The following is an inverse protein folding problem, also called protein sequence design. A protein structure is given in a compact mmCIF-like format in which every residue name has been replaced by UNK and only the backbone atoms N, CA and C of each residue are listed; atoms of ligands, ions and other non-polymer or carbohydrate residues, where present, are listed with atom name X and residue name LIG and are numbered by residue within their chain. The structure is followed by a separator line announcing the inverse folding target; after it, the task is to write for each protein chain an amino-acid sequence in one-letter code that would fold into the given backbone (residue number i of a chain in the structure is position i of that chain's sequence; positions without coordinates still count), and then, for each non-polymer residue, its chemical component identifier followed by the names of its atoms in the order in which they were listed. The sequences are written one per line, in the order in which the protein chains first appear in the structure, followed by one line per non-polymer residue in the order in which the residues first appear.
data_IF_963950941960
#
_entry.id   IF_963950941960
#
_cell.length_a   1.000
_cell.length_b   1.000
_cell.length_c   1.000
_cell.angle_alpha   90.00
_cell.angle_beta   90.00
_cell.angle_gamma   90.00
#
_symmetry.space_group_name_H-M   'P 1'
#
loop_
_entity.id
_entity.type
_entity.pdbx_description
1 polymer ?
#
# COMPACT_ATOMS: atom_id res chain seq x y z
N UNK A 1 -6.35 -3.65 -10.72
CA UNK A 1 -7.27 -4.37 -9.95
C UNK A 1 -8.40 -3.62 -9.25
N UNK A 2 -9.65 -4.31 -9.18
CA UNK A 2 -10.62 -3.51 -8.49
C UNK A 2 -10.41 -3.20 -6.87
N UNK A 3 -9.93 -2.13 -6.33
CA UNK A 3 -9.71 -1.87 -4.84
C UNK A 3 -10.37 -2.03 -4.15
N UNK A 4 -11.77 -2.45 -4.12
CA UNK A 4 -12.52 -2.62 -3.34
C UNK A 4 -12.67 -4.13 -2.44
N UNK A 5 -12.13 -5.01 -3.06
CA UNK A 5 -12.26 -6.41 -3.08
C UNK A 5 -11.65 -6.72 -1.99
N UNK A 6 -10.38 -6.13 -1.72
CA UNK A 6 -9.26 -5.86 -0.68
C UNK A 6 -9.75 -5.32 0.57
N UNK A 7 -10.20 -4.36 0.25
CA UNK A 7 -10.86 -3.57 1.21
C UNK A 7 -12.22 -4.25 2.09
N UNK A 8 -13.24 -4.56 1.08
CA UNK A 8 -14.37 -5.61 1.46
C UNK A 8 -13.60 -6.36 2.16
N UNK A 9 -12.78 -7.12 2.27
CA UNK A 9 -12.67 -8.54 2.50
C UNK A 9 -11.59 -8.10 3.79
N UNK A 10 -10.72 -6.95 3.70
CA UNK A 10 -10.03 -6.79 5.12
C UNK A 10 -11.06 -6.44 6.06
N UNK A 11 -11.93 -5.94 6.06
CA UNK A 11 -13.12 -4.75 6.74
C UNK A 11 -13.69 -6.13 7.33
N UNK A 12 -14.25 -7.06 6.14
CA UNK A 12 -15.61 -8.48 7.34
C UNK A 12 -14.12 -9.62 8.20
N UNK A 13 -12.80 -9.39 7.80
CA UNK A 13 -12.04 -9.77 8.55
C UNK A 13 -11.61 -9.40 10.31
N UNK A 14 -12.13 -7.98 10.02
CA UNK A 14 -11.93 -7.51 11.31
C UNK A 14 -12.77 -7.90 12.31
N UNK A 15 -13.97 -8.47 11.80
CA UNK A 15 -15.18 -9.38 13.04
C UNK A 15 -14.80 -10.77 12.82
N UNK A 16 -14.01 -11.52 12.61
CA UNK A 16 -14.03 -12.83 12.72
C UNK A 16 -13.79 -13.14 14.19
N UNK A 17 -14.62 -14.32 14.14
CA UNK A 17 -14.98 -14.69 15.82
C UNK A 17 -16.24 -13.88 16.95
N UNK A 18 -16.69 -12.69 15.97
CA UNK A 18 -18.06 -12.42 16.50
C UNK A 18 -18.87 -13.40 16.49
N UNK A 19 -19.81 -13.59 17.92
CA UNK A 19 -20.75 -14.39 18.02
C UNK A 19 -21.55 -14.28 18.87
N UNK A 20 -23.51 -14.21 18.23
CA UNK A 20 -24.67 -14.79 19.21
C UNK A 20 -23.98 -14.90 20.56
N UNK A 21 -24.50 -13.80 21.30
CA UNK A 21 -24.27 -14.14 22.60
C UNK A 21 -25.67 -15.06 23.11
N UNK A 22 -25.28 -16.21 23.90
CA UNK A 22 -26.40 -16.68 24.48
C UNK A 22 -27.25 -16.67 25.43
N UNK A 23 -28.81 -16.67 25.49
CA UNK A 23 -29.54 -16.44 26.48
C UNK A 23 -30.69 -14.82 25.96
N UNK A 24 -30.82 -14.07 26.83
CA UNK A 24 -31.94 -13.06 26.75
C UNK A 24 -31.34 -12.30 26.15
N UNK A 25 -29.59 -12.13 25.96
CA UNK A 25 -28.99 -10.66 25.76
C UNK A 25 -28.67 -10.94 23.86
N UNK A 26 -28.52 -9.68 23.56
CA UNK A 26 -28.16 -9.90 22.22
C UNK A 26 -26.51 -9.31 21.97
N UNK A 27 -26.39 -9.47 20.59
CA UNK A 27 -24.55 -9.11 20.38
C UNK A 27 -25.26 -7.47 20.10
N UNK A 28 -24.60 -6.28 21.09
CA UNK A 28 -25.21 -4.85 19.85
C UNK A 28 -24.40 -4.64 18.92
N UNK A 29 -22.89 -5.80 18.37
CA UNK A 29 -22.06 -5.46 17.53
C UNK A 29 -23.06 -5.65 16.49
N UNK A 30 -23.56 -7.27 16.09
CA UNK A 30 -24.89 -7.97 15.57
C UNK A 30 -25.76 -7.13 15.55
N UNK A 31 -26.51 -6.81 16.33
CA UNK A 31 -27.97 -5.39 16.00
C UNK A 31 -27.30 -4.73 15.49
N UNK A 32 -25.93 -3.79 15.74
CA UNK A 32 -25.28 -2.64 14.72
C UNK A 32 -25.73 -2.91 13.25
N UNK A 33 -25.23 -3.96 13.18
CA UNK A 33 -25.77 -4.35 11.55
C UNK A 33 -26.88 -4.62 10.81
N UNK A 34 -27.44 -4.52 11.65
CA UNK A 34 -29.13 -4.04 10.83
C UNK A 34 -29.46 -2.95 10.87
N UNK A 35 -28.49 -1.88 11.86
CA UNK A 35 -28.81 -0.98 11.29
C UNK A 35 -27.98 -0.28 10.42
N UNK A 36 -26.99 -0.41 10.18
CA UNK A 36 -26.11 -0.03 9.38
C UNK A 36 -27.13 -0.22 7.92
N UNK A 37 -28.20 -1.24 7.71
CA UNK A 37 -28.92 -1.80 6.51
C UNK A 37 -29.78 -1.09 6.70
N UNK A 38 -30.34 -0.25 7.12
CA UNK A 38 -31.97 0.54 7.64
C UNK A 38 -32.74 -0.18 7.71
N UNK A 39 -32.00 -0.88 8.38
CA UNK A 39 -33.23 -2.58 9.68
C UNK A 39 -32.84 -2.25 10.54
N UNK A 40 -32.79 -0.96 11.69
CA UNK A 40 -33.02 -0.52 12.83
C UNK A 40 -34.43 -1.33 13.75
N UNK A 41 -35.11 -1.57 13.15
CA UNK A 41 -36.33 -2.21 14.05
C UNK A 41 -35.78 -3.39 14.68
N UNK A 42 -35.03 -4.27 13.77
CA UNK A 42 -34.41 -5.77 14.86
C UNK A 42 -33.67 -5.03 16.22
N UNK A 43 -34.19 -5.82 16.51
CA UNK A 43 -33.18 -5.49 18.45
C UNK A 43 -32.93 -6.97 18.66
N UNK A 44 -32.86 -8.21 17.54
CA UNK A 44 -32.34 -8.88 18.15
C UNK A 44 -31.01 -9.71 17.42
N UNK A 45 -30.53 -11.04 17.88
CA UNK A 45 -29.48 -11.56 17.18
C UNK A 45 -30.08 -12.69 16.92
N UNK A 46 -30.84 -13.51 16.89
CA UNK A 46 -31.53 -14.58 16.76
C UNK A 46 -32.26 -14.72 14.92
N UNK A 47 -32.29 -13.10 14.52
CA UNK A 47 -32.59 -12.94 13.23
C UNK A 47 -31.63 -13.24 12.27
N UNK A 48 -32.08 -14.13 11.30
CA UNK A 48 -30.88 -14.30 10.08
C UNK A 48 -29.98 -12.99 9.80
N UNK A 49 -28.70 -12.61 9.98
CA UNK A 49 -28.32 -11.70 9.76
C UNK A 49 -26.76 -11.64 9.40
N UNK A 50 -26.66 -13.01 7.90
CA UNK A 50 -25.47 -13.11 6.92
C UNK A 50 -25.91 -12.08 5.94
N UNK A 51 -26.93 -11.52 5.88
CA UNK A 51 -27.18 -10.25 4.48
C UNK A 51 -27.08 -9.13 5.33
N UNK A 52 -27.34 -9.10 7.28
CA UNK A 52 -27.10 -7.66 7.21
C UNK A 52 -25.53 -7.80 7.61
N UNK A 53 -25.03 -8.46 7.80
CA UNK A 53 -23.57 -8.75 8.03
C UNK A 53 -22.94 -8.04 6.79
N UNK A 54 -23.33 -8.99 5.67
CA UNK A 54 -22.43 -8.09 3.97
C UNK A 54 -22.90 -6.80 3.63
N UNK A 55 -24.18 -6.50 4.10
CA UNK A 55 -24.48 -5.39 3.52
C UNK A 55 -23.94 -3.93 5.06
N UNK A 56 -23.86 -4.13 5.75
CA UNK A 56 -23.01 -3.17 6.81
C UNK A 56 -21.60 -3.53 6.15
N UNK A 57 -20.81 -4.37 5.98
CA UNK A 57 -19.59 -4.40 5.96
C UNK A 57 -19.43 -3.28 4.36
N UNK A 58 -19.93 -3.43 3.67
CA UNK A 58 -20.02 -2.67 2.15
C UNK A 58 -20.43 -1.31 2.97
N UNK A 59 -21.72 -0.64 3.29
CA UNK A 59 -21.82 0.49 4.27
C UNK A 59 -20.71 1.15 4.59
N UNK A 60 -19.90 0.33 5.42
CA UNK A 60 -19.07 0.76 6.42
C UNK A 60 -17.88 0.95 5.32
N UNK A 61 -17.64 0.32 3.76
CA UNK A 61 -16.69 0.54 2.85
C UNK A 61 -17.21 1.67 1.94
N UNK A 62 -18.78 1.87 2.37
CA UNK A 62 -19.30 3.29 1.37
C UNK A 62 -19.44 2.68 0.22
N UNK A 63 -19.87 1.60 -0.23
CA UNK A 63 -20.35 1.17 -0.97
C UNK A 63 -22.07 0.55 -1.11
N UNK A 64 -22.87 0.53 -2.34
CA UNK A 64 -24.11 0.29 -2.38
C UNK A 64 -24.20 -0.98 -1.96
N UNK A 65 -25.49 -1.47 -0.78
CA UNK A 65 -25.69 -2.81 -0.34
C UNK A 65 -26.97 -3.19 -0.96
N UNK A 66 -27.82 -4.30 -0.42
CA UNK A 66 -28.52 -5.09 -1.53
C UNK A 66 -30.31 -3.78 -0.63
N UNK A 67 -29.86 -3.41 0.31
CA UNK A 67 -30.71 -3.07 1.74
C UNK A 67 -32.05 -4.24 1.44
N UNK A 68 -31.25 -5.52 1.62
CA UNK A 68 -32.74 -6.25 2.06
C UNK A 68 -31.95 -7.71 3.01
N UNK A 69 -32.94 -7.91 4.11
CA UNK A 69 -31.97 -8.96 4.92
C UNK A 69 -32.07 -10.53 4.41
N UNK A 70 -32.71 -10.65 2.73
CA UNK A 70 -32.69 -11.56 2.21
C UNK A 70 -31.14 -11.57 1.53
N UNK A 71 -30.81 -13.03 2.00
CA UNK A 71 -29.22 -13.47 1.06
C UNK A 71 -29.44 -13.60 -0.25
N UNK A 72 -30.42 -13.99 -1.01
CA UNK A 72 -31.04 -14.06 -2.76
C UNK A 72 -30.94 -12.53 -3.21
N UNK A 73 -31.40 -11.85 -2.40
CA UNK A 73 -31.04 -10.12 -2.89
C UNK A 73 -30.14 -9.80 -3.75
N UNK A 74 -28.92 -10.34 -3.00
CA UNK A 74 -27.33 -10.65 -3.78
C UNK A 74 -27.23 -10.59 -5.45
N UNK A 75 -27.96 -11.64 -5.74
CA UNK A 75 -28.86 -12.09 -6.83
C UNK A 75 -28.55 -11.26 -7.70
N UNK A 76 -29.31 -10.37 -7.48
CA UNK A 76 -29.62 -8.78 -8.73
C UNK A 76 -28.52 -7.35 -8.53
N UNK A 77 -27.45 -8.04 -7.13
CA UNK A 77 -27.11 -6.84 -6.59
C UNK A 77 -25.33 -6.90 -7.54
N UNK A 78 -25.26 -5.88 -7.84
CA UNK A 78 -23.71 -5.22 -8.20
C UNK A 78 -23.26 -5.81 -9.62
N UNK A 79 -22.33 -6.53 -10.02
CA UNK A 79 -21.83 -6.96 -11.82
C UNK A 79 -21.75 -8.37 -11.21
N UNK A 80 -22.14 -9.12 -12.14
CA UNK A 80 -21.65 -10.31 -12.40
C UNK A 80 -20.38 -10.65 -12.52
N UNK A 81 -20.10 -12.02 -11.69
CA UNK A 81 -18.50 -12.54 -12.31
C UNK A 81 -18.45 -13.92 -12.60
N UNK A 82 -17.82 -14.20 -13.40
CA UNK A 82 -17.56 -15.89 -13.99
C UNK A 82 -16.51 -16.61 -12.99
N UNK A 83 -16.88 -17.38 -12.36
CA UNK A 83 -16.17 -18.26 -11.35
C UNK A 83 -14.14 -17.77 -11.70
N UNK A 84 -14.11 -17.97 -12.77
CA UNK A 84 -12.86 -17.86 -13.58
C UNK A 84 -11.94 -16.44 -13.26
N UNK A 85 -12.95 -15.72 -12.93
CA UNK A 85 -12.56 -14.01 -13.31
C UNK A 85 -12.36 -13.43 -11.23
N UNK A 86 -13.05 -14.38 -10.67
CA UNK A 86 -13.68 -14.65 -9.56
C UNK A 86 -12.03 -14.08 -8.34
N UNK A 87 -12.91 -13.28 -7.53
CA UNK A 87 -11.36 -12.57 -6.66
C UNK A 87 -12.23 -12.72 -5.06
N UNK A 88 -11.06 -12.77 -3.85
CA UNK A 88 -11.39 -12.46 -2.61
C UNK A 88 -12.26 -11.00 -2.36
N UNK A 89 -13.30 -11.13 -1.46
CA UNK A 89 -13.97 -10.20 -1.61
C UNK A 89 -15.14 -9.98 -2.43
N UNK A 90 -14.77 -10.89 -3.57
CA UNK A 90 -16.72 -11.20 -4.30
C UNK A 90 -18.12 -11.31 -3.38
N UNK A 91 -19.16 -11.07 -3.40
CA UNK A 91 -20.13 -11.94 -2.84
C UNK A 91 -20.38 -12.87 -3.41
N UNK A 92 -20.85 -13.93 -2.64
CA UNK A 92 -21.29 -15.38 -3.42
C UNK A 92 -22.81 -15.51 -2.56
N UNK A 93 -23.45 -16.16 -3.16
CA UNK A 93 -24.72 -16.06 -2.76
C UNK A 93 -24.82 -17.52 -2.76
N UNK A 94 -25.68 -18.41 -2.20
CA UNK A 94 -25.37 -19.74 -1.83
C UNK A 94 -27.68 -19.95 -1.72
N UNK A 95 -27.75 -21.25 -1.90
CA UNK A 95 -29.25 -21.75 -1.81
C UNK A 95 -29.61 -22.39 -0.21
N UNK A 96 -30.38 -22.37 -0.16
CA UNK A 96 -30.60 -23.53 1.35
C UNK A 96 -31.74 -24.16 1.35
N UNK A 97 -31.79 -25.27 1.56
CA UNK A 97 -32.91 -26.44 1.33
C UNK A 97 -33.33 -26.52 -0.02
N UNK A 98 -33.79 -26.05 -0.55
CA UNK A 98 -33.72 -25.93 -2.51
C UNK A 98 -33.18 -24.71 -3.41
N UNK A 99 -32.72 -25.13 -4.39
CA UNK A 99 -32.27 -24.30 -5.34
C UNK A 99 -33.00 -23.84 -6.13
N UNK A 100 -34.48 -23.84 -5.91
CA UNK A 100 -35.55 -23.29 -6.59
C UNK A 100 -36.04 -22.86 -5.24
N UNK A 101 -35.80 -22.84 -4.09
CA UNK A 101 -36.41 -21.53 -3.28
C UNK A 101 -36.21 -20.70 -2.37
N UNK A 102 -36.95 -19.83 -1.85
CA UNK A 102 -36.56 -18.49 -1.44
C UNK A 102 -35.13 -18.64 -0.59
N UNK A 103 -35.04 -19.24 0.58
CA UNK A 103 -33.77 -19.27 1.75
C UNK A 103 -32.43 -19.58 1.04
N UNK A 104 -31.78 -18.81 1.33
CA UNK A 104 -30.27 -18.57 0.85
C UNK A 104 -29.49 -18.14 1.86
N UNK A 105 -28.04 -17.75 1.33
CA UNK A 105 -26.85 -17.58 2.48
C UNK A 105 -26.03 -16.63 1.71
N UNK A 106 -25.09 -16.25 1.98
CA UNK A 106 -24.29 -14.90 1.18
C UNK A 106 -23.12 -14.74 2.19
N UNK A 107 -22.22 -14.10 1.76
CA UNK A 107 -21.12 -14.36 2.30
C UNK A 107 -19.64 -13.59 1.40
N UNK A 108 -19.10 -13.32 2.00
CA UNK A 108 -17.32 -12.90 0.46
C UNK A 108 -16.79 -13.80 0.79
N UNK A 109 -16.59 -14.18 -0.89
CA UNK A 109 -15.53 -14.98 -1.53
C UNK A 109 -13.72 -14.81 -0.36
N UNK A 110 -13.59 -15.83 0.31
CA UNK A 110 -12.06 -16.02 0.06
C UNK A 110 -11.28 -16.87 -0.67
N UNK A 111 -11.72 -17.49 -1.21
CA UNK A 111 -11.06 -18.71 -2.03
C UNK A 111 -12.00 -20.17 -2.93
N UNK A 112 -11.42 -20.25 -4.02
CA UNK A 112 -12.09 -21.77 -4.24
C UNK A 112 -11.19 -22.37 -3.61
N UNK A 113 -11.69 -24.05 -4.00
CA UNK A 113 -10.84 -25.04 -3.60
C UNK A 113 -11.80 -26.25 -4.17
N UNK A 114 -11.06 -26.98 -5.81
CA UNK A 114 -11.72 -28.09 -6.21
C UNK A 114 -13.16 -27.99 -6.63
N UNK A 115 -14.21 -28.61 -5.65
CA UNK A 115 -15.33 -28.83 -5.47
C UNK A 115 -15.87 -27.76 -4.29
N UNK A 116 -15.20 -26.97 -3.64
CA UNK A 116 -16.16 -26.13 -2.90
C UNK A 116 -15.17 -24.71 -2.69
N UNK A 117 -15.93 -23.41 -2.00
CA UNK A 117 -15.74 -22.25 -1.95
C UNK A 117 -15.73 -21.89 -0.62
N UNK A 118 -14.57 -21.36 -0.15
CA UNK A 118 -14.62 -21.00 0.92
C UNK A 118 -14.80 -19.79 0.95
N UNK A 119 -15.51 -19.28 2.11
CA UNK A 119 -16.32 -17.55 2.12
C UNK A 119 -16.01 -17.04 3.54
N UNK A 120 -16.30 -15.77 3.29
CA UNK A 120 -16.17 -14.82 5.06
C UNK A 120 -17.48 -14.48 5.32
N UNK A 121 -18.53 -14.94 5.94
CA UNK A 121 -20.08 -14.24 6.05
C UNK A 121 -20.13 -14.48 7.83
N UNK A 122 -21.33 -14.37 8.06
CA UNK A 122 -22.20 -13.72 9.25
C UNK A 122 -23.06 -14.68 9.19
N UNK A 123 -23.75 -15.28 10.75
CA UNK A 123 -24.45 -16.30 10.91
C UNK A 123 -24.25 -17.87 10.28
N UNK A 124 -22.73 -18.21 10.23
CA UNK A 124 -22.00 -19.18 9.89
C UNK A 124 -22.34 -20.15 11.13
N UNK A 125 -22.58 -20.20 11.65
CA UNK A 125 -23.00 -21.29 13.05
C UNK A 125 -23.27 -20.18 13.89
N UNK A 126 -23.92 -18.88 14.13
CA UNK A 126 -24.40 -17.95 14.66
C UNK A 126 -22.92 -16.96 15.13
N UNK A 127 -21.76 -17.33 14.07
CA UNK A 127 -20.80 -16.07 14.33
C UNK A 127 -20.07 -15.90 12.62
N UNK A 128 -19.17 -14.76 12.78
CA UNK A 128 -18.71 -14.68 11.94
C UNK A 128 -16.79 -15.27 11.65
N UNK A 129 -17.26 -16.19 10.73
CA UNK A 129 -16.14 -17.55 10.35
C UNK A 129 -15.99 -17.05 8.86
N UNK A 130 -14.70 -18.06 8.46
CA UNK A 130 -14.62 -18.25 6.83
C UNK A 130 -14.97 -19.93 7.12
N UNK A 131 -15.76 -20.09 6.31
CA UNK A 131 -16.73 -21.79 6.13
C UNK A 131 -16.66 -22.19 4.58
N UNK A 132 -16.63 -23.38 4.42
CA UNK A 132 -16.63 -23.96 3.40
C UNK A 132 -18.09 -25.05 3.11
N UNK A 133 -18.16 -23.95 1.63
CA UNK A 133 -19.59 -24.75 1.42
C UNK A 133 -19.03 -25.58 -0.01
N UNK A 134 -20.09 -26.51 -0.77
CA UNK A 134 -19.64 -27.80 -1.87
C UNK A 134 -20.57 -26.42 -3.48
N UNK A 135 -19.38 -26.36 -4.17
CA UNK A 135 -19.60 -25.50 -5.15
C UNK A 135 -21.17 -25.52 -5.85
N UNK A 136 -21.28 -27.01 -5.71
CA UNK A 136 -23.05 -27.03 -6.34
C UNK A 136 -24.27 -26.34 -5.50
N UNK A 137 -23.96 -25.95 -4.61
CA UNK A 137 -24.79 -24.54 -3.75
C UNK A 137 -24.67 -23.53 -3.83
N UNK A 138 -23.89 -23.25 -4.61
CA UNK A 138 -23.56 -21.97 -5.23
C UNK A 138 -24.29 -21.36 -6.64
N UNK A 139 -25.23 -20.08 -5.78
CA UNK A 139 -26.17 -19.50 -6.97
C UNK A 139 -25.64 -18.59 -7.99
N UNK A 140 -24.90 -18.01 -7.62
CA UNK A 140 -24.17 -16.90 -8.49
C UNK A 140 -22.93 -15.98 -7.10
N UNK A 141 -21.86 -15.67 -7.71
CA UNK A 141 -21.11 -14.64 -7.63
C UNK A 141 -21.47 -13.22 -8.33
N UNK A 142 -21.32 -12.48 -7.17
CA UNK A 142 -21.10 -10.61 -7.61
C UNK A 142 -19.83 -10.09 -6.96
N UNK A 143 -19.50 -9.03 -8.06
CA UNK A 143 -18.89 -8.23 -7.86
C UNK A 143 -19.04 -6.83 -7.22
N UNK A 144 -19.17 -6.23 -6.33
CA UNK A 144 -19.70 -4.71 -5.68
C UNK A 144 -19.16 -3.62 -7.34
N UNK A 145 -19.91 -3.26 -7.81
CA UNK A 145 -19.34 -2.11 -8.50
C UNK A 145 -19.44 -1.08 -7.25
N UNK A 146 -18.37 0.25 -8.14
CA UNK A 146 -18.95 1.46 -7.46
C UNK A 146 -19.50 2.06 -8.26
N UNK A 147 -20.91 2.28 -7.63
CA UNK A 147 -22.50 2.75 -8.30
C UNK A 147 -22.20 2.99 -9.89
N UNK A 148 -23.33 2.17 -10.19
CA UNK A 148 -23.01 2.16 -11.86
C UNK A 148 -23.74 3.32 -12.79
N UNK A 149 -23.40 4.87 -12.10
CA UNK A 149 -23.70 5.87 -12.38
C UNK A 149 -22.56 6.93 -12.11
N UNK A 150 -21.64 6.68 -13.27
CA UNK A 150 -20.11 6.78 -12.44
C UNK A 150 -19.64 8.20 -11.97
N UNK A 151 -20.71 8.94 -12.47
CA UNK A 151 -20.99 10.62 -12.93
C UNK A 151 -21.34 11.30 -11.03
N UNK A 152 -22.47 10.60 -10.52
CA UNK A 152 -23.13 11.28 -9.38
C UNK A 152 -23.33 10.40 -8.25
N UNK A 153 -22.75 8.79 -7.88
CA UNK A 153 -22.55 9.03 -6.54
C UNK A 153 -21.28 8.74 -5.94
N UNK A 154 -19.77 9.22 -6.51
CA UNK A 154 -18.82 9.35 -6.18
C UNK A 154 -18.55 10.87 -5.80
N UNK A 155 -18.13 10.79 -4.37
CA UNK A 155 -18.22 12.13 -3.52
C UNK A 155 -16.90 12.92 -3.87
N UNK A 156 -17.55 14.68 -3.36
CA UNK A 156 -16.35 15.04 -4.23
C UNK A 156 -15.34 15.36 -2.94
N UNK A 157 -14.06 15.03 -3.59
CA UNK A 157 -12.92 14.83 -2.77
C UNK A 157 -11.99 15.73 -2.51
N UNK A 158 -11.57 16.27 -1.58
CA UNK A 158 -10.82 17.18 -1.44
C UNK A 158 -9.63 17.52 -0.12
N UNK A 159 -8.40 18.04 -0.11
CA UNK A 159 -8.13 18.02 0.97
C UNK A 159 -8.58 17.93 2.39
N UNK A 160 -8.05 16.89 3.03
CA UNK A 160 -9.23 16.74 4.27
C UNK A 160 -10.18 16.00 4.29
N UNK A 161 -10.63 15.37 3.59
CA UNK A 161 -11.12 13.99 3.11
C UNK A 161 -10.86 12.91 3.49
N UNK A 162 -11.78 12.21 4.01
CA UNK A 162 -10.85 10.53 4.55
C UNK A 162 -11.98 9.49 4.08
N UNK A 163 -11.54 8.38 4.69
CA UNK A 163 -11.99 7.00 4.19
C UNK A 163 -11.70 6.34 2.48
N UNK A 164 -12.40 5.22 2.51
CA UNK A 164 -12.53 4.88 1.38
C UNK A 164 -12.01 4.84 0.04
N UNK A 165 -13.05 6.32 -0.48
CA UNK A 165 -13.10 7.10 -1.75
C UNK A 165 -11.86 7.75 -2.00
N UNK A 166 -11.14 7.63 -0.62
CA UNK A 166 -9.71 8.64 -0.94
C UNK A 166 -8.45 7.43 -0.86
N UNK A 167 -8.60 6.45 -0.66
CA UNK A 167 -7.57 5.22 -0.90
C UNK A 167 -8.12 4.59 -2.19
N UNK A 168 -9.14 4.43 -2.68
CA UNK A 168 -9.60 4.07 -4.40
C UNK A 168 -9.10 5.51 -5.05
N UNK A 169 -9.22 6.17 -4.72
CA UNK A 169 -8.62 7.81 -5.25
C UNK A 169 -6.66 7.50 -5.51
N UNK A 170 -5.87 7.30 -4.20
CA UNK A 170 -4.81 7.29 -4.21
C UNK A 170 -3.74 5.90 -4.70
N UNK A 171 -5.21 4.65 -5.08
CA UNK A 171 -4.67 3.19 -5.69
C UNK A 171 -5.05 3.81 -7.49
N UNK A 172 -5.97 4.13 -7.49
CA UNK A 172 -6.22 4.81 -9.33
C UNK A 172 -5.15 5.43 -9.91
N UNK A 173 -4.61 6.87 -9.25
CA UNK A 173 -3.62 7.27 -9.11
C UNK A 173 -2.15 6.99 -9.31
N UNK A 174 -2.07 6.01 -8.68
CA UNK A 174 -0.89 4.64 -8.22
C UNK A 174 -0.49 4.07 -9.51
N UNK A 175 -1.63 3.26 -9.84
CA UNK A 175 -2.11 2.62 -11.07
C UNK A 175 -1.71 3.36 -12.47
N UNK A 176 -1.81 4.62 -12.32
CA UNK A 176 -1.52 5.68 -13.21
C UNK A 176 -0.52 6.04 -13.72
N UNK A 177 0.33 5.98 -12.45
CA UNK A 177 1.66 6.39 -12.38
C UNK A 177 2.17 7.61 -11.42
N UNK A 178 0.91 8.24 -10.68
CA UNK A 178 0.74 9.98 -10.29
C UNK A 178 0.90 9.16 -8.65
N UNK A 179 1.50 9.51 -7.94
CA UNK A 179 2.37 9.02 -6.49
C UNK A 179 1.67 9.68 -5.37
N UNK A 180 0.61 9.38 -4.86
CA UNK A 180 -0.25 10.16 -3.97
C UNK A 180 0.06 9.49 -2.60
N UNK A 181 1.16 9.07 -2.50
CA UNK A 181 1.41 8.64 -0.92
C UNK A 181 1.25 7.20 -0.44
N UNK A 182 1.30 7.02 0.62
CA UNK A 182 0.63 5.62 1.19
C UNK A 182 -1.16 5.88 0.71
N UNK A 183 -1.09 4.76 0.53
CA UNK A 183 -2.83 3.85 0.48
C UNK A 183 -3.60 4.03 1.79
N UNK A 184 -3.46 5.19 2.76
CA UNK A 184 -4.08 5.61 3.91
C UNK A 184 -5.43 5.42 4.05
N UNK A 185 -6.08 6.50 3.09
CA UNK A 185 -7.27 7.17 2.59
C UNK A 185 -7.11 8.59 3.19
N UNK A 186 -6.41 9.35 3.42
CA UNK A 186 -6.23 10.46 3.81
C UNK A 186 -5.70 11.60 3.01
N UNK A 187 -6.48 12.09 2.00
CA UNK A 187 -6.49 13.10 1.22
C UNK A 187 -6.03 14.32 2.11
N UNK A 188 -4.26 13.88 1.94
CA UNK A 188 -3.48 14.90 2.51
C UNK A 188 -2.55 15.97 0.85
N UNK A 189 -1.88 16.76 1.24
CA UNK A 189 -0.95 17.72 0.57
C UNK A 189 -0.46 16.42 -0.68
N UNK A 190 -0.18 15.51 -0.47
CA UNK A 190 0.40 14.69 -1.86
C UNK A 190 -0.43 13.99 -2.16
N UNK A 191 -1.21 13.83 -2.12
CA UNK A 191 -3.00 13.48 -2.87
C UNK A 191 -3.44 14.73 -4.01
N UNK A 192 -3.67 15.36 -3.13
CA UNK A 192 -4.05 16.65 -3.85
C UNK A 192 -2.76 17.02 -5.09
N UNK A 193 -1.77 17.28 -4.95
CA UNK A 193 -0.46 17.38 -5.89
C UNK A 193 -0.73 16.48 -6.74
N UNK A 194 -1.03 15.19 -6.46
CA UNK A 194 -1.30 13.67 -7.59
C UNK A 194 -2.38 13.77 -8.60
N UNK A 195 -3.51 14.33 -8.17
CA UNK A 195 -4.64 15.39 -8.17
C UNK A 195 -4.30 15.99 -9.14
N UNK A 196 -3.71 17.05 -8.82
CA UNK A 196 -3.44 18.34 -10.03
C UNK A 196 -2.99 17.78 -10.87
N UNK A 197 -1.91 17.21 -10.72
CA UNK A 197 -0.66 16.98 -11.69
C UNK A 197 -1.65 15.82 -13.08
N UNK A 198 -2.46 14.95 -12.24
CA UNK A 198 -3.42 14.33 -13.34
C UNK A 198 -4.11 14.95 -14.29
N UNK A 199 -5.21 16.14 -13.49
CA UNK A 199 -5.98 16.52 -14.42
C UNK A 199 -5.39 17.19 -14.78
N UNK A 200 -4.06 18.11 -14.80
CA UNK A 200 -3.35 18.68 -15.68
C UNK A 200 -3.44 17.85 -17.35
N UNK A 201 -2.54 16.60 -16.93
CA UNK A 201 -2.04 15.52 -18.16
C UNK A 201 -3.49 15.38 -19.08
N UNK A 202 -4.64 15.33 -18.26
CA UNK A 202 -5.75 14.58 -18.74
C UNK A 202 -6.63 15.90 -19.16
N UNK A 203 -6.45 17.25 -19.82
CA UNK A 203 -6.98 18.34 -19.78
C UNK A 203 -7.88 18.75 -19.21
N UNK A 204 -8.20 18.56 -17.82
CA UNK A 204 -9.04 19.00 -16.69
C UNK A 204 -8.35 20.40 -16.08
N UNK A 205 -9.10 21.44 -15.31
CA UNK A 205 -9.12 22.14 -14.32
C UNK A 205 -7.80 21.55 -13.41
N UNK A 206 -6.80 22.01 -13.29
CA UNK A 206 -5.62 21.30 -12.06
C UNK A 206 -6.07 22.07 -11.02
N UNK A 207 -6.91 21.82 -10.14
CA UNK A 207 -7.72 22.65 -9.14
C UNK A 207 -7.15 21.56 -7.36
N UNK A 208 -6.87 20.43 -7.82
CA UNK A 208 -6.64 19.28 -6.80
C UNK A 208 -7.68 18.41 -6.22
N UNK A 209 -8.63 19.05 -6.97
CA UNK A 209 -10.08 18.83 -6.17
C UNK A 209 -10.91 17.33 -7.44
N UNK A 210 -11.31 16.41 -6.71
CA UNK A 210 -11.89 14.93 -7.38
C UNK A 210 -13.23 15.25 -7.43
N UNK A 211 -13.82 16.05 -8.41
CA UNK A 211 -15.26 16.41 -8.56
C UNK A 211 -15.67 14.66 -9.89
N UNK A 212 -16.85 14.89 -10.14
CA UNK A 212 -17.21 14.00 -11.71
C UNK A 212 -16.34 13.76 -12.43
N UNK A 213 -16.06 15.08 -12.89
CA UNK A 213 -15.17 14.70 -14.05
C UNK A 213 -13.86 14.39 -14.00
N UNK A 214 -13.04 14.49 -13.38
CA UNK A 214 -12.15 13.76 -12.26
C UNK A 214 -12.07 12.47 -12.77
N UNK A 215 -13.34 11.97 -11.32
CA UNK A 215 -13.45 10.40 -11.85
C UNK A 215 -13.59 9.54 -12.15
N UNK A 216 -14.67 10.57 -13.68
CA UNK A 216 -15.00 9.96 -15.47
C UNK A 216 -13.50 9.44 -15.66
N UNK A 217 -12.22 10.81 -15.57
CA UNK A 217 -11.04 10.80 -16.46
C UNK A 217 -10.12 9.47 -15.98
N UNK A 218 -10.20 9.08 -14.48
CA UNK A 218 -9.52 8.36 -14.07
C UNK A 218 -9.80 7.16 -14.57
N UNK A 219 -10.85 6.56 -14.82
CA UNK A 219 -11.33 5.52 -15.52
C UNK A 219 -11.28 4.93 -16.87
N UNK A 220 -10.99 6.30 -17.55
CA UNK A 220 -10.43 5.87 -18.94
C UNK A 220 -8.78 6.40 -19.56
N UNK A 221 -8.07 7.09 -18.45
CA UNK A 221 -7.09 7.07 -18.77
C UNK A 221 -6.09 6.14 -18.95
N UNK A 222 -5.01 6.33 -19.59
CA UNK A 222 -3.54 5.55 -19.40
C UNK A 222 -2.62 5.41 -18.54
N UNK A 223 -2.00 5.21 -18.01
CA UNK A 223 -0.64 5.05 -17.31
C UNK A 223 0.02 5.60 -17.99
N UNK A 224 0.27 7.02 -17.18
CA UNK A 224 1.75 7.75 -17.91
C UNK A 224 3.23 7.40 -17.86
N UNK A 225 3.81 7.30 -19.18
CA UNK A 225 5.17 7.16 -19.29
C UNK A 225 6.01 7.49 -18.05
N UNK A 226 6.51 6.56 -17.46
CA UNK A 226 7.45 6.61 -16.06
C UNK A 226 8.30 8.18 -16.73
N UNK A 227 8.85 9.08 -15.84
CA UNK A 227 9.49 9.97 -16.05
C UNK A 227 11.05 9.30 -16.03
N UNK A 228 11.81 9.72 -17.00
CA UNK A 228 13.45 9.53 -16.40
C UNK A 228 14.34 10.44 -16.10
N UNK A 229 14.40 10.57 -14.26
CA UNK A 229 14.93 10.88 -13.48
C UNK A 229 15.90 11.01 -13.25
N UNK A 230 17.30 11.24 -13.26
CA UNK A 230 18.40 11.26 -12.75
C UNK A 230 18.56 11.81 -11.85
N UNK A 231 19.77 11.86 -11.01
CA UNK A 231 20.30 12.00 -9.65
C UNK A 231 20.83 14.10 -9.92
N UNK A 232 20.91 14.16 -11.10
CA UNK A 232 21.25 15.70 -11.73
C UNK A 232 20.00 16.35 -12.09
N UNK A 233 18.82 15.30 -12.80
CA UNK A 233 17.99 16.39 -12.99
C UNK A 233 17.00 16.49 -11.76
N UNK A 234 17.00 15.89 -10.40
CA UNK A 234 16.25 16.19 -9.28
C UNK A 234 17.41 17.17 -8.23
N UNK A 235 18.36 17.53 -8.44
CA UNK A 235 19.37 18.33 -7.65
C UNK A 235 19.16 19.78 -8.41
N UNK A 236 18.69 19.92 -9.88
CA UNK A 236 18.31 20.57 -10.70
C UNK A 236 17.15 20.95 -10.36
N UNK A 237 15.82 20.57 -9.67
CA UNK A 237 14.80 20.55 -8.99
C UNK A 237 14.83 20.95 -8.03
N UNK A 238 15.73 21.00 -7.20
CA UNK A 238 15.88 21.06 -5.91
C UNK A 238 15.99 20.23 -4.61
N UNK A 239 15.81 18.64 -4.90
CA UNK A 239 15.83 17.63 -4.00
C UNK A 239 16.79 18.09 -2.77
N UNK A 240 16.40 18.41 -2.12
CA UNK A 240 16.99 18.88 -1.01
C UNK A 240 18.01 16.99 -0.31
N UNK A 241 17.13 16.02 -0.42
CA UNK A 241 17.94 15.11 -0.19
C UNK A 241 19.14 14.42 -1.14
N UNK A 242 18.95 14.57 -2.09
CA UNK A 242 20.36 14.73 -3.02
C UNK A 242 21.26 15.68 -3.02
N UNK A 243 20.63 17.09 -2.33
CA UNK A 243 21.38 18.54 -2.24
C UNK A 243 22.32 17.73 -0.99
N UNK A 244 21.94 17.24 0.21
CA UNK A 244 22.29 16.95 1.87
C UNK A 244 23.33 15.59 0.92
N UNK A 245 23.02 14.95 0.30
CA UNK A 245 23.84 13.95 0.28
C UNK A 245 24.78 14.15 -0.81
N UNK A 246 24.99 14.74 -1.93
CA UNK A 246 26.13 15.28 -2.23
C UNK A 246 26.78 16.12 -1.61
N UNK A 247 26.64 17.15 -0.32
CA UNK A 247 27.35 17.89 0.51
C UNK A 247 28.45 16.86 1.30
N UNK A 248 27.54 15.23 1.65
CA UNK A 248 27.90 14.44 2.38
C UNK A 248 29.11 13.89 1.50
N UNK A 249 28.46 13.57 0.89
CA UNK A 249 29.85 12.81 -1.01
C UNK A 249 30.97 13.64 -0.68
N UNK A 250 30.77 15.03 -1.06
CA UNK A 250 32.34 15.67 -0.82
C UNK A 250 33.00 15.96 0.23
N UNK A 251 32.39 16.06 1.50
CA UNK A 251 33.02 15.85 2.65
C UNK A 251 33.68 14.60 3.25
N UNK A 252 33.07 13.47 2.62
CA UNK A 252 33.98 12.07 2.47
C UNK A 252 35.15 12.31 1.72
N UNK A 253 34.87 12.61 0.46
CA UNK A 253 35.67 12.32 -0.47
C UNK A 253 36.72 13.64 -0.16
N UNK A 254 36.77 14.44 0.93
CA UNK A 254 37.87 15.76 1.29
C UNK A 254 38.81 14.48 2.14
N UNK A 255 37.78 14.07 3.26
CA UNK A 255 38.51 13.90 4.32
C UNK A 255 39.38 12.43 4.07
N UNK A 256 38.94 11.24 3.16
CA UNK A 256 39.68 10.45 2.10
C UNK A 256 41.42 11.07 1.83
N UNK A 257 41.16 12.18 1.27
CA UNK A 257 41.79 13.39 0.70
C UNK A 257 42.94 13.36 1.61
N UNK A 258 42.50 14.12 2.76
CA UNK A 258 43.59 14.02 3.84
C UNK A 258 43.86 12.73 4.80
N UNK A 259 42.82 12.40 4.65
CA UNK A 259 43.83 10.46 5.65
C UNK A 259 44.72 9.83 4.57
N UNK A 260 44.63 10.01 2.86
CA UNK A 260 45.87 9.54 1.85
C UNK A 260 46.70 10.36 2.04
N UNK A 261 47.02 11.67 2.00
CA UNK A 261 47.90 12.51 1.84
C UNK A 261 48.75 12.38 3.55
N UNK A 262 47.99 12.39 4.38
CA UNK A 262 48.43 11.79 6.14
C UNK A 262 49.30 11.02 5.90
N UNK A 263 49.35 9.58 5.20
CA UNK A 263 49.99 8.73 5.36
C UNK A 263 51.15 8.37 4.13
N UNK A 264 50.78 9.74 3.44
CA UNK A 264 51.89 9.98 2.77
C UNK A 264 52.97 10.40 2.94
N UNK A 265 52.81 11.82 3.83
CA UNK A 265 53.51 12.81 3.88
C UNK A 265 54.76 12.35 5.20
N UNK A 266 53.82 11.90 6.05
CA UNK A 266 55.11 11.59 7.30
C UNK A 266 55.72 10.19 7.60
N UNK A 267 55.47 9.06 6.54
CA UNK A 267 55.83 7.79 6.56
C UNK A 267 57.46 7.75 5.21
N UNK A 268 56.61 9.08 3.96
CA UNK A 268 57.13 8.27 3.08
C UNK A 268 58.59 9.33 3.04
N UNK A 269 58.60 10.25 3.33
CA UNK A 269 59.65 11.60 3.72
C UNK A 269 60.86 10.97 4.68
N UNK A 270 60.31 10.20 5.55
CA UNK A 270 61.40 9.76 6.75
C UNK A 270 61.67 8.41 6.00
N UNK A 271 61.06 7.23 5.45
CA UNK A 271 61.55 6.75 4.51
C UNK A 271 62.62 7.29 3.64
N UNK A 272 62.66 8.04 2.42
CA UNK A 272 63.36 8.50 1.69
C UNK A 272 64.71 9.23 2.14
N UNK A 273 64.40 10.01 3.44
CA UNK A 273 65.71 10.23 4.14
C UNK A 273 66.38 8.78 4.62
N UNK A 274 65.64 7.70 5.52
CA UNK A 274 66.07 7.13 5.58
C UNK A 274 67.00 6.01 4.86
N UNK A 275 66.45 5.41 3.44
CA UNK A 275 66.74 4.55 2.18
C UNK A 275 68.22 5.54 1.97
N UNK A 276 68.00 6.30 1.67
CA UNK A 276 68.86 7.19 1.13
C UNK A 276 70.36 7.54 1.90
N UNK A 277 70.43 6.99 3.05
CA UNK A 277 71.09 6.47 3.92
C UNK A 277 72.01 5.21 4.72
N UNK A 278 71.03 4.19 4.07
CA UNK A 278 71.61 2.78 4.74
C UNK A 278 71.78 1.77 4.07
N UNK A 279 73.32 0.52 4.04
CA UNK A 279 73.22 -0.49 3.87
C UNK A 279 72.39 -0.90 5.56
N UNK A 280 71.01 -1.93 5.16
CA UNK A 280 70.59 -2.39 5.96
C UNK A 280 68.75 -1.84 6.36
N UNK A 281 68.43 -1.31 5.00
CA UNK A 281 66.77 -1.11 4.88
C UNK A 281 65.67 -1.75 5.47
N UNK A 282 66.14 -3.51 5.94
CA UNK A 282 65.29 -4.11 6.30
C UNK A 282 65.36 -3.58 7.83
N UNK A 283 65.91 -3.54 8.93
CA UNK A 283 66.27 -3.74 10.24
C UNK A 283 65.14 -1.93 10.50
N UNK A 284 65.40 -0.93 9.18
CA UNK A 284 64.90 0.28 9.50
C UNK A 284 63.25 0.53 8.83
N UNK A 285 63.30 -0.67 8.03
CA UNK A 285 61.96 -1.40 7.69
C UNK A 285 60.82 -1.66 8.50
N UNK A 286 61.36 -2.25 9.76
CA UNK A 286 60.74 -2.91 10.74
C UNK A 286 60.62 -2.25 12.15
N UNK A 287 61.73 -0.87 12.23
CA UNK A 287 61.11 0.27 13.40
C UNK A 287 60.13 1.08 13.13
N UNK A 288 60.18 1.27 11.60
CA UNK A 288 59.04 2.56 11.02
C UNK A 288 57.55 1.93 10.81
N UNK A 289 57.90 0.19 10.87
CA UNK A 289 56.29 -0.49 10.98
C UNK A 289 55.78 0.07 12.19
N UNK A 290 56.86 -0.23 13.52
CA UNK A 290 56.29 -0.72 14.75
C UNK A 290 55.76 0.73 15.63
N UNK A 291 56.64 2.01 14.71
CA UNK A 291 56.36 3.20 15.40
C UNK A 291 55.31 3.81 14.50
N UNK A 292 55.04 3.53 13.59
CA UNK A 292 53.59 4.07 12.50
C UNK A 292 52.56 3.04 12.35
N UNK A 293 52.77 2.06 12.89
CA UNK A 293 51.42 1.17 12.66
C UNK A 293 49.96 1.56 13.30
N UNK A 294 50.35 2.19 13.81
CA UNK A 294 48.91 2.49 14.36
C UNK A 294 48.36 3.78 13.28
N UNK A 295 48.98 4.98 12.81
CA UNK A 295 48.78 6.10 12.50
C UNK A 295 48.28 5.01 10.76
N UNK A 296 49.09 3.82 10.36
CA UNK A 296 48.77 2.85 9.31
C UNK A 296 47.37 2.84 9.45
N UNK A 297 46.69 2.00 10.80
CA UNK A 297 45.50 1.17 11.11
C UNK A 297 44.45 2.56 10.78
N UNK A 298 45.52 3.84 11.10
CA UNK A 298 43.85 4.90 11.36
C UNK A 298 43.62 5.13 10.37
N UNK A 299 44.38 5.65 9.14
CA UNK A 299 44.80 5.69 8.30
C UNK A 299 43.82 4.59 7.39
N UNK A 300 43.77 3.61 7.74
CA UNK A 300 43.14 2.45 6.53
C UNK A 300 41.40 2.38 7.20
N UNK A 301 41.30 2.47 8.42
CA UNK A 301 39.78 2.72 9.21
C UNK A 301 39.28 3.56 8.80
N UNK A 302 39.91 5.37 8.23
CA UNK A 302 39.01 6.12 8.09
C UNK A 302 38.83 5.70 6.43
N UNK A 303 39.61 5.59 5.84
CA UNK A 303 39.32 4.94 4.12
C UNK A 303 37.98 3.77 4.33
N UNK A 304 38.00 2.91 5.19
CA UNK A 304 37.12 2.26 4.98
C UNK A 304 35.49 2.47 5.60
N UNK A 305 35.96 3.39 6.40
CA UNK A 305 34.55 3.96 7.39
C UNK A 305 33.97 5.01 6.14
N UNK A 306 35.12 5.65 5.24
CA UNK A 306 34.52 6.93 4.33
C UNK A 306 34.29 6.10 2.88
N UNK A 307 34.64 4.84 2.52
CA UNK A 307 34.21 3.86 1.63
C UNK A 307 32.32 3.35 1.77
N UNK A 308 32.78 3.34 3.46
CA UNK A 308 31.48 2.31 3.50
C UNK A 308 30.59 3.51 3.79
N UNK A 309 30.63 4.77 4.15
CA UNK A 309 30.09 6.19 4.08
C UNK A 309 29.23 6.88 2.66
N UNK A 310 30.02 6.49 1.74
CA UNK A 310 30.01 6.56 0.56
C UNK A 310 28.98 5.43 -0.25
N UNK A 311 28.97 4.53 -0.15
CA UNK A 311 27.64 3.47 -0.28
C UNK A 311 26.60 3.77 0.59
N UNK A 312 26.57 4.21 1.79
CA UNK A 312 25.26 4.53 1.89
C UNK A 312 24.70 5.77 1.37
N UNK A 313 25.59 6.66 1.34
CA UNK A 313 25.19 7.60 0.28
C UNK A 313 24.78 7.39 -1.05
N UNK A 314 25.35 6.79 -1.75
CA UNK A 314 24.88 6.03 -3.30
C UNK A 314 23.56 5.23 -3.12
N UNK A 315 23.16 4.49 -1.77
CA UNK A 315 21.93 3.82 -1.77
C UNK A 315 21.04 4.61 -1.75
N UNK A 316 21.62 6.24 -0.92
CA UNK A 316 20.26 7.21 -0.51
C UNK A 316 19.86 7.90 -1.67
N UNK A 317 20.86 8.34 -2.82
CA UNK A 317 20.67 9.03 -4.06
C UNK A 317 20.40 7.75 -4.80
N UNK A 318 20.03 6.65 -4.84
CA UNK A 318 19.50 5.42 -5.82
C UNK A 318 18.36 5.62 -5.17
N UNK A 319 18.11 5.11 -4.18
CA UNK A 319 16.42 5.04 -3.73
C UNK A 319 15.68 6.34 -4.01
N UNK A 320 16.08 7.63 -4.03
CA UNK A 320 15.55 9.23 -4.25
C UNK A 320 15.13 9.30 -5.52
N UNK A 321 16.08 8.92 -6.68
CA UNK A 321 16.02 8.47 -8.04
C UNK A 321 14.71 7.63 -8.37
N UNK A 322 15.06 6.02 -7.61
CA UNK A 322 13.93 5.40 -7.80
C UNK A 322 12.76 5.77 -7.16
N UNK A 323 12.47 6.36 -6.12
CA UNK A 323 11.29 7.06 -5.95
C UNK A 323 10.69 7.94 -6.80
N UNK A 324 11.76 8.96 -7.45
CA UNK A 324 10.87 9.96 -8.15
C UNK A 324 10.76 9.35 -9.48
N UNK A 325 11.01 8.11 -9.66
CA UNK A 325 11.02 7.01 -11.42
C UNK A 325 9.60 6.49 -10.95
N UNK A 326 9.78 5.70 -9.92
CA UNK A 326 8.51 4.77 -9.48
C UNK A 326 7.27 5.12 -8.47
N UNK A 327 7.91 6.26 -7.77
CA UNK A 327 7.07 6.33 -5.93
C UNK A 327 7.08 5.10 -5.19
N UNK A 328 7.75 4.13 -5.70
CA UNK A 328 7.74 2.69 -5.02
C UNK A 328 7.89 3.15 -2.68
N UNK A 329 8.80 3.51 -2.69
CA UNK A 329 9.40 3.87 -1.55
C UNK A 329 8.45 5.17 -1.02
N UNK A 330 8.03 5.13 -1.26
CA UNK A 330 6.72 6.98 -0.86
C UNK A 330 6.48 6.55 0.64
N UNK A 331 6.89 5.51 1.91
CA UNK A 331 6.15 4.79 2.80
C UNK A 331 7.81 4.94 3.93
N UNK A 332 8.31 5.66 3.79
CA UNK A 332 9.21 5.39 5.14
C UNK A 332 10.37 7.25 5.15
#
# INVERSE_FOLDING_TARGET
MTAYNSVIFETAGQYLGLEEWPGAKHNPQIVGFFEDVGHGWVKDDETAWCAAFVGSVLAQVGLPNSGKLNARSYLDWGREVAPADARAGDVVVFWRGSPSGWQGHVAFLVRFESDRVIVRGGNQGNKVSDASYPLSRMLGLRRAIGSGDVSTSRPLLKVGSRGVFVMDLQEQLRMLNYHSGALDGQFGSRTRESVAAFQADNGLMADGIVGAKTWKALQVAEPRPLRDHTEQSLAEAGSTTILNARKAENALTTTEGVAAAGLTVGGMVEMSAAAQRAEGALEIGQRMLVQYWPIIIMGLLILLATRYGKRIIRSIKKARVDDAVTGRNLGR
#
